data_IF_194877528270
#
_entry.id   IF_194877528270
#
_cell.length_a   1.000
_cell.length_b   1.000
_cell.length_c   1.000
_cell.angle_alpha   90.00
_cell.angle_beta   90.00
_cell.angle_gamma   90.00
#
_symmetry.space_group_name_H-M   'P 1'
#
loop_
_entity.id
_entity.type
_entity.pdbx_description
1 polymer ?
#
# COMPACT_ATOMS: atom_id res chain seq x y z
N UNK A 1 28.90 -25.13 -79.83
CA UNK A 1 29.12 -24.33 -78.30
C UNK A 1 30.53 -24.71 -78.15
N UNK A 2 31.19 -24.02 -78.28
CA UNK A 2 32.73 -23.49 -77.67
C UNK A 2 32.41 -24.18 -76.11
N UNK A 3 33.83 -24.60 -75.17
CA UNK A 3 33.57 -25.18 -73.50
C UNK A 3 33.49 -23.37 -72.86
N UNK A 4 33.99 -22.61 -73.13
CA UNK A 4 33.96 -21.44 -72.92
C UNK A 4 32.43 -20.75 -72.92
N UNK A 5 31.90 -20.75 -73.91
CA UNK A 5 30.44 -20.36 -74.29
C UNK A 5 29.42 -21.04 -73.31
N UNK A 6 29.67 -22.23 -73.15
CA UNK A 6 28.76 -23.30 -72.05
C UNK A 6 28.88 -22.69 -71.15
N UNK A 7 30.19 -22.72 -70.51
CA UNK A 7 30.73 -22.49 -69.50
C UNK A 7 30.01 -20.94 -68.73
N UNK A 8 30.06 -20.26 -69.77
CA UNK A 8 29.35 -18.59 -69.79
C UNK A 8 28.17 -18.43 -69.73
N UNK A 9 27.42 -19.06 -70.16
CA UNK A 9 25.39 -19.62 -70.16
C UNK A 9 25.30 -20.39 -68.52
N UNK A 10 26.23 -21.51 -68.36
CA UNK A 10 26.10 -21.88 -67.27
C UNK A 10 25.83 -20.55 -65.73
N UNK A 11 27.25 -20.08 -65.93
CA UNK A 11 27.32 -18.69 -65.07
C UNK A 11 26.16 -17.60 -65.04
N UNK A 12 26.03 -17.88 -66.03
CA UNK A 12 24.66 -16.32 -66.44
C UNK A 12 23.47 -17.28 -65.60
N UNK A 13 23.03 -18.05 -65.26
CA UNK A 13 21.92 -18.90 -65.47
C UNK A 13 22.40 -18.92 -63.42
N UNK A 14 23.23 -19.21 -63.09
CA UNK A 14 24.06 -19.21 -61.65
C UNK A 14 23.31 -18.06 -61.08
N UNK A 15 23.97 -16.80 -61.89
CA UNK A 15 23.58 -15.92 -61.61
C UNK A 15 22.31 -15.59 -61.47
N UNK A 16 21.47 -15.20 -62.42
CA UNK A 16 20.53 -15.19 -62.35
C UNK A 16 19.15 -15.99 -61.04
N UNK A 17 19.88 -17.19 -60.44
CA UNK A 17 19.03 -17.87 -60.16
C UNK A 17 19.49 -17.33 -58.12
N UNK A 18 21.01 -16.66 -58.37
CA UNK A 18 21.05 -16.45 -57.05
C UNK A 18 20.85 -14.79 -56.65
N UNK A 19 20.29 -13.95 -58.24
CA UNK A 19 18.92 -12.71 -58.05
C UNK A 19 18.13 -12.73 -57.27
N UNK A 20 17.63 -13.74 -57.81
CA UNK A 20 15.83 -14.93 -57.10
C UNK A 20 15.93 -14.89 -55.36
N UNK A 21 16.94 -15.42 -55.32
CA UNK A 21 17.15 -15.97 -54.27
C UNK A 21 17.63 -14.71 -52.87
N UNK A 22 18.39 -13.27 -53.32
CA UNK A 22 18.34 -12.52 -53.20
C UNK A 22 17.20 -11.58 -52.77
N UNK A 23 16.21 -11.53 -54.08
CA UNK A 23 14.95 -10.79 -54.09
C UNK A 23 14.13 -11.45 -52.63
N UNK A 24 13.73 -12.56 -52.69
CA UNK A 24 13.48 -13.30 -52.13
C UNK A 24 13.41 -13.02 -50.48
N UNK A 25 14.82 -12.99 -50.15
CA UNK A 25 15.20 -12.78 -49.03
C UNK A 25 15.23 -11.47 -48.58
N UNK A 26 15.15 -10.39 -49.53
CA UNK A 26 14.40 -9.04 -49.22
C UNK A 26 13.27 -8.55 -49.27
N UNK A 27 12.33 -9.45 -49.59
CA UNK A 27 10.78 -9.78 -49.20
C UNK A 27 10.33 -10.25 -47.75
N UNK A 28 11.63 -11.24 -47.35
CA UNK A 28 11.31 -11.68 -46.20
C UNK A 28 11.82 -10.82 -45.05
N UNK A 29 12.86 -10.09 -45.03
CA UNK A 29 13.86 -8.66 -44.21
C UNK A 29 12.75 -7.62 -44.34
N UNK A 30 11.89 -7.20 -45.59
CA UNK A 30 11.28 -5.81 -45.64
C UNK A 30 9.77 -6.39 -44.53
N UNK A 31 9.19 -7.77 -44.60
CA UNK A 31 8.22 -7.97 -44.07
C UNK A 31 8.96 -8.36 -42.67
N UNK A 32 9.91 -8.71 -41.99
CA UNK A 32 10.65 -8.23 -40.65
C UNK A 32 10.46 -7.08 -40.24
N UNK A 33 11.01 -6.22 -41.41
CA UNK A 33 11.13 -4.71 -40.92
C UNK A 33 9.53 -4.46 -40.19
N UNK A 34 8.47 -4.67 -41.36
CA UNK A 34 7.10 -4.63 -40.67
C UNK A 34 6.88 -4.99 -39.54
N UNK A 35 7.40 -5.97 -38.96
CA UNK A 35 7.25 -6.42 -37.88
C UNK A 35 7.42 -5.95 -36.85
N UNK A 36 9.20 -5.43 -36.96
CA UNK A 36 9.34 -4.82 -35.90
C UNK A 36 9.09 -3.31 -35.77
N UNK A 37 8.54 -2.70 -37.00
CA UNK A 37 7.90 -1.56 -36.68
C UNK A 37 6.55 -1.57 -36.02
N UNK A 38 5.79 -2.59 -35.72
CA UNK A 38 4.64 -2.94 -35.55
C UNK A 38 4.78 -3.00 -33.44
N UNK A 39 6.05 -3.63 -33.27
CA UNK A 39 6.19 -4.16 -32.14
C UNK A 39 6.80 -2.95 -31.31
N UNK A 40 7.54 -1.93 -32.15
CA UNK A 40 8.35 -1.12 -31.35
C UNK A 40 6.79 0.13 -30.95
N UNK A 41 5.92 0.13 -32.12
CA UNK A 41 4.78 0.99 -31.56
C UNK A 41 4.19 0.83 -30.41
N UNK A 42 4.36 -0.72 -30.47
CA UNK A 42 3.63 -1.34 -29.21
C UNK A 42 4.14 -1.11 -27.87
N UNK A 43 5.91 -1.36 -27.77
CA UNK A 43 6.49 -1.42 -26.71
C UNK A 43 6.33 0.67 -26.41
N UNK A 44 6.12 1.26 -27.50
CA UNK A 44 6.07 2.72 -27.19
C UNK A 44 4.50 3.34 -26.15
N UNK A 45 3.23 2.41 -27.28
CA UNK A 45 2.34 2.74 -26.31
C UNK A 45 2.13 2.08 -24.66
N UNK A 46 2.99 1.06 -24.67
CA UNK A 46 3.19 0.34 -23.35
C UNK A 46 4.22 1.23 -22.63
N UNK A 47 5.04 1.69 -22.84
CA UNK A 47 5.82 2.64 -21.97
C UNK A 47 5.12 4.17 -21.49
N UNK A 48 4.08 4.90 -22.38
CA UNK A 48 3.03 5.58 -21.49
C UNK A 48 2.27 5.05 -21.07
N UNK A 49 1.72 4.08 -21.01
CA UNK A 49 0.89 3.74 -20.23
C UNK A 49 1.55 3.66 -18.39
N UNK A 50 3.06 2.84 -18.50
CA UNK A 50 3.62 2.58 -17.21
C UNK A 50 3.50 4.25 -17.05
N UNK A 51 4.23 4.88 -17.72
CA UNK A 51 4.39 6.78 -17.32
C UNK A 51 3.11 7.41 -16.50
N UNK A 52 2.16 6.56 -16.63
CA UNK A 52 0.60 7.20 -16.44
C UNK A 52 1.02 6.27 -15.31
N UNK A 53 0.79 5.32 -14.97
CA UNK A 53 0.80 4.94 -13.62
C UNK A 53 2.09 4.98 -12.50
N UNK A 54 2.82 5.17 -13.04
CA UNK A 54 4.14 6.22 -12.24
C UNK A 54 3.54 7.48 -11.77
N UNK A 55 2.99 8.00 -12.72
CA UNK A 55 2.53 9.45 -12.25
C UNK A 55 1.18 9.14 -10.93
N UNK A 56 0.15 7.93 -11.27
CA UNK A 56 -0.48 8.22 -10.33
C UNK A 56 0.10 7.62 -8.83
N UNK A 57 1.31 7.08 -9.08
CA UNK A 57 1.71 6.36 -7.46
C UNK A 57 2.34 7.72 -7.25
N UNK A 58 2.80 8.87 -7.91
CA UNK A 58 3.48 9.97 -7.53
C UNK A 58 2.30 10.18 -6.47
N UNK A 59 1.14 10.59 -6.80
CA UNK A 59 -0.48 11.35 -6.08
C UNK A 59 -0.43 10.81 -5.18
N UNK A 60 -0.29 9.21 -5.00
CA UNK A 60 -1.01 8.12 -3.99
C UNK A 60 0.18 8.78 -2.94
N UNK A 61 1.78 8.57 -2.96
CA UNK A 61 2.70 8.95 -2.26
C UNK A 61 2.06 10.08 -1.72
N UNK A 62 2.28 11.11 -2.37
CA UNK A 62 1.93 12.74 -2.01
C UNK A 62 0.74 12.46 -0.60
N UNK A 63 -0.38 11.52 -0.85
CA UNK A 63 -1.74 11.76 -0.22
C UNK A 63 -1.35 10.61 0.86
N UNK A 64 -0.84 9.99 1.13
CA UNK A 64 -0.61 9.16 1.80
C UNK A 64 0.13 9.88 2.85
N UNK A 65 1.52 10.99 2.63
CA UNK A 65 2.40 11.54 3.36
C UNK A 65 1.61 12.61 3.95
N UNK A 66 0.22 13.41 2.98
CA UNK A 66 -0.59 14.56 3.77
C UNK A 66 -1.68 13.82 5.07
N UNK A 67 -1.70 12.36 4.43
CA UNK A 67 -2.70 11.55 5.54
C UNK A 67 -2.18 10.97 7.00
N UNK A 68 -0.47 11.08 6.73
CA UNK A 68 0.11 10.78 8.07
C UNK A 68 0.52 11.68 8.88
N UNK A 69 1.00 12.64 8.53
CA UNK A 69 0.94 13.68 9.29
C UNK A 69 -0.24 14.45 9.68
N UNK A 70 -1.75 14.67 9.03
CA UNK A 70 -2.92 14.83 9.40
C UNK A 70 -2.74 13.74 10.83
N UNK A 71 -2.89 12.53 10.78
CA UNK A 71 -3.12 11.39 11.30
C UNK A 71 -2.09 11.93 12.56
N UNK A 72 -1.05 11.88 12.76
CA UNK A 72 0.16 12.38 13.52
C UNK A 72 -0.70 13.79 14.82
N UNK A 73 -0.90 14.62 13.86
CA UNK A 73 -1.22 16.12 14.67
C UNK A 73 -2.65 15.61 15.15
N UNK A 74 -3.54 15.08 14.66
CA UNK A 74 -4.76 14.68 15.87
C UNK A 74 -4.42 13.64 16.72
N UNK A 75 -3.67 12.54 16.52
CA UNK A 75 -2.86 11.34 17.67
C UNK A 75 -2.39 12.67 18.51
N UNK A 76 -1.29 13.48 18.42
CA UNK A 76 -0.75 14.31 19.34
C UNK A 76 -1.76 15.16 20.42
N UNK A 77 -2.70 15.87 19.77
CA UNK A 77 -3.68 16.76 20.21
C UNK A 77 -4.76 15.43 20.90
N UNK A 78 -4.93 14.52 20.44
CA UNK A 78 -5.82 13.26 21.53
C UNK A 78 -4.94 12.97 22.88
N UNK A 79 -3.88 12.75 22.53
CA UNK A 79 -2.91 12.68 23.92
C UNK A 79 -3.17 13.52 24.93
N UNK A 80 -2.57 14.97 24.77
CA UNK A 80 -2.99 15.71 25.32
C UNK A 80 -4.29 16.10 26.09
N UNK A 81 -5.61 16.58 24.86
CA UNK A 81 -6.87 15.85 25.40
C UNK A 81 -6.64 14.91 26.55
N UNK A 82 -6.58 14.04 26.09
CA UNK A 82 -6.79 12.53 27.50
C UNK A 82 -6.09 12.92 28.74
N UNK A 83 -4.58 13.38 28.70
CA UNK A 83 -3.62 13.67 29.80
C UNK A 83 -4.49 14.70 30.53
N UNK A 84 -5.18 15.92 29.80
CA UNK A 84 -5.73 16.60 31.10
C UNK A 84 -6.99 16.30 31.61
N UNK A 85 -8.22 15.46 30.74
CA UNK A 85 -8.80 15.01 31.64
C UNK A 85 -8.49 14.14 32.57
N UNK A 86 -7.52 13.06 32.38
CA UNK A 86 -7.57 12.01 33.61
C UNK A 86 -6.90 13.44 34.95
N UNK A 87 -6.31 14.15 34.13
CA UNK A 87 -5.30 15.29 35.57
C UNK A 87 -7.14 16.01 36.31
N UNK A 88 -7.76 16.27 35.42
CA UNK A 88 -9.15 16.85 36.16
C UNK A 88 -10.13 15.43 36.63
N UNK A 89 -9.86 14.71 36.26
CA UNK A 89 -10.85 13.37 36.99
C UNK A 89 -9.92 12.99 38.23
N UNK A 90 -8.97 12.87 37.87
CA UNK A 90 -7.93 12.84 38.97
C UNK A 90 -8.23 13.88 40.11
N UNK A 91 -8.10 14.74 40.26
CA UNK A 91 -8.80 16.00 41.26
C UNK A 91 -10.11 15.84 41.66
N UNK A 92 -11.28 16.04 41.30
CA UNK A 92 -12.44 15.63 40.93
C UNK A 92 -12.37 14.22 42.26
N UNK A 93 -11.82 12.52 41.41
CA UNK A 93 -11.90 11.59 42.66
C UNK A 93 -11.37 11.69 43.93
N UNK A 94 -10.05 12.84 43.98
CA UNK A 94 -9.96 12.61 45.13
C UNK A 94 -10.71 13.37 46.05
N UNK A 95 -11.25 14.48 45.68
CA UNK A 95 -12.24 15.51 46.17
C UNK A 95 -12.93 14.70 46.78
N UNK A 96 -13.65 14.00 46.17
CA UNK A 96 -14.85 13.10 46.52
C UNK A 96 -14.54 12.06 47.28
N UNK A 97 -13.19 11.52 47.76
CA UNK A 97 -12.68 10.47 48.35
C UNK A 97 -12.75 11.46 49.82
N UNK A 98 -12.01 12.96 49.92
CA UNK A 98 -12.00 13.82 51.28
C UNK A 98 -13.55 13.92 51.94
N UNK A 99 -14.57 14.04 50.58
CA UNK A 99 -16.22 14.15 51.13
C UNK A 99 -16.58 12.81 51.64
N UNK A 100 -16.70 11.92 51.31
CA UNK A 100 -16.86 10.18 51.63
C UNK A 100 -16.06 10.03 53.07
N UNK A 101 -15.05 10.80 53.80
CA UNK A 101 -14.63 10.68 54.60
C UNK A 101 -15.39 11.26 55.80
N UNK A 102 -16.40 12.28 55.60
CA UNK A 102 -17.56 13.18 56.31
C UNK A 102 -18.52 11.74 56.84
N UNK A 103 -18.45 10.27 56.17
CA UNK A 103 -19.56 9.47 56.62
C UNK A 103 -19.07 8.32 57.69
N UNK A 104 -17.67 8.62 57.98
CA UNK A 104 -17.32 8.21 58.78
C UNK A 104 -17.36 8.93 60.21
N UNK A 105 -17.79 10.22 60.40
CA UNK A 105 -18.85 11.27 61.28
C UNK A 105 -19.69 10.84 61.66
N UNK A 106 -20.45 10.03 60.72
CA UNK A 106 -21.97 9.46 61.20
C UNK A 106 -21.48 8.31 62.02
N UNK A 107 -20.39 7.43 61.66
CA UNK A 107 -20.80 6.04 62.51
C UNK A 107 -20.07 6.73 64.92
N UNK A 108 -19.54 8.15 64.36
CA UNK A 108 -19.42 8.79 65.59
C UNK A 108 -20.54 9.05 66.20
N UNK A 109 -21.41 9.81 65.50
CA UNK A 109 -22.53 10.60 66.02
C UNK A 109 -23.65 9.34 66.31
N UNK A 110 -23.53 7.72 65.64
CA UNK A 110 -24.63 6.81 65.87
C UNK A 110 -24.04 6.44 66.96
N UNK A 111 -22.81 6.00 67.48
CA UNK A 111 -22.00 5.73 68.78
C UNK A 111 -22.41 6.89 69.95
N UNK A 112 -22.62 8.19 69.84
CA UNK A 112 -23.23 8.98 70.72
C UNK A 112 -24.19 9.12 71.02
N UNK A 113 -25.20 8.73 69.77
CA UNK A 113 -26.50 7.95 70.66
C UNK A 113 -26.88 6.52 70.67
N UNK A 114 -25.91 6.04 70.83
CA UNK A 114 -26.14 4.61 71.26
C UNK A 114 -25.76 4.53 72.65
N UNK A 115 -24.54 5.26 73.05
CA UNK A 115 -24.71 5.81 74.54
C UNK A 115 -25.71 6.49 75.15
N UNK A 116 -26.22 7.46 74.73
CA UNK A 116 -27.43 8.16 75.24
C UNK A 116 -28.74 7.57 75.21
N UNK A 117 -28.43 6.75 74.53
CA UNK A 117 -29.65 5.84 74.23
C UNK A 117 -29.60 4.35 75.28
N UNK A 118 -28.28 3.98 75.76
CA UNK A 118 -28.03 3.06 76.69
C UNK A 118 -28.24 3.60 78.24
N UNK A 119 -27.71 4.78 78.42
CA UNK A 119 -27.67 5.78 79.02
C UNK A 119 -29.12 6.33 80.14
N UNK A 120 -30.49 6.45 79.15
CA UNK A 120 -31.57 6.36 78.66
C UNK A 120 -32.44 5.42 79.45
N UNK A 121 -32.13 4.05 78.83
CA UNK A 121 -32.49 2.91 79.60
C UNK A 121 -32.10 2.52 80.83
N UNK A 122 -30.71 2.87 81.00
CA UNK A 122 -30.77 2.66 82.91
C UNK A 122 -31.63 3.32 83.52
N UNK A 123 -31.71 5.14 83.46
CA UNK A 123 -32.19 6.20 83.82
C UNK A 123 -33.72 5.52 84.13
N UNK A 124 -34.82 5.13 82.61
CA UNK A 124 -35.71 4.35 82.85
C UNK A 124 -36.38 3.31 83.77
N UNK A 125 -35.23 2.35 83.74
CA UNK A 125 -34.96 1.26 84.80
C UNK A 125 -34.94 1.87 86.27
N UNK A 126 -34.32 2.44 86.57
CA UNK A 126 -33.72 3.28 87.93
C UNK A 126 -34.97 3.98 88.17
N UNK A 127 -35.99 4.21 87.22
CA UNK A 127 -37.17 5.22 87.71
C UNK A 127 -38.27 4.17 88.10
N UNK A 128 -38.77 3.04 86.80
CA UNK A 128 -39.68 1.86 87.17
C UNK A 128 -39.20 1.12 88.40
N UNK A 129 -37.90 1.04 88.75
CA UNK A 129 -38.00 0.59 90.10
C UNK A 129 -38.55 1.59 91.08
N UNK A 130 -37.95 2.49 91.09
CA UNK A 130 -38.49 3.66 92.47
C UNK A 130 -39.92 3.60 92.39
N UNK A 131 -40.31 3.87 91.06
CA UNK A 131 -41.84 3.90 90.86
C UNK A 131 -42.51 2.67 91.62
N UNK A 132 -42.51 1.14 91.02
CA UNK A 132 -42.60 -0.03 91.91
C UNK A 132 -42.20 0.27 93.29
N UNK A 133 -41.51 0.83 93.76
CA UNK A 133 -41.05 1.10 95.09
C UNK A 133 -42.09 1.94 95.91
N UNK A 134 -42.60 2.66 95.61
CA UNK A 134 -43.38 3.89 95.81
C UNK A 134 -45.15 3.02 95.87
N UNK A 135 -45.50 2.28 95.10
CA UNK A 135 -46.77 1.23 95.72
C UNK A 135 -47.79 1.66 94.51
N UNK A 136 -48.93 1.77 95.09
CA UNK A 136 -50.38 2.86 94.06
C UNK A 136 -50.00 4.11 93.70
N UNK A 137 -49.48 4.96 94.87
CA UNK A 137 -49.19 6.23 93.95
C UNK A 137 -47.96 6.27 93.03
N UNK A 138 -46.82 5.12 92.77
CA UNK A 138 -46.07 5.36 91.52
C UNK A 138 -47.02 4.75 90.27
N UNK A 139 -47.89 4.19 90.06
CA UNK A 139 -48.60 3.28 88.82
C UNK A 139 -48.25 3.87 87.67
N UNK A 140 -48.71 5.80 87.93
CA UNK A 140 -48.84 6.50 86.88
C UNK A 140 -47.14 6.53 86.52
N UNK A 141 -46.56 7.09 86.92
CA UNK A 141 -44.52 7.21 87.11
C UNK A 141 -43.95 5.75 86.53
N UNK A 142 -44.69 4.57 87.00
CA UNK A 142 -44.31 3.19 86.20
C UNK A 142 -44.55 3.16 84.96
N UNK A 143 -45.65 3.24 84.82
CA UNK A 143 -46.29 3.49 83.32
C UNK A 143 -44.89 4.72 82.41
N UNK A 144 -45.38 5.39 82.72
CA UNK A 144 -44.09 6.61 81.95
C UNK A 144 -42.82 6.46 82.08
N UNK A 145 -42.08 5.04 82.65
CA UNK A 145 -40.39 5.07 83.24
C UNK A 145 -40.76 4.16 81.96
N UNK A 146 -41.70 2.52 82.06
CA UNK A 146 -41.91 1.96 80.89
C UNK A 146 -42.06 2.63 79.52
N UNK A 147 -42.27 2.93 79.21
CA UNK A 147 -42.36 4.19 78.29
C UNK A 147 -41.35 4.76 77.15
N UNK A 148 -40.87 5.65 78.42
CA UNK A 148 -39.07 5.78 78.03
C UNK A 148 -38.35 4.77 78.00
N UNK A 149 -38.46 3.74 79.07
CA UNK A 149 -37.46 2.90 78.44
C UNK A 149 -37.70 1.99 77.36
N UNK A 150 -38.33 1.82 76.27
CA UNK A 150 -39.47 1.25 75.47
C UNK A 150 -38.64 2.36 74.21
N UNK A 151 -39.08 4.10 74.44
CA UNK A 151 -37.86 4.40 73.16
C UNK A 151 -36.26 4.67 73.52
N UNK A 152 -36.11 4.25 74.29
CA UNK A 152 -34.59 4.41 74.66
C UNK A 152 -33.84 2.88 73.83
N UNK A 153 -34.65 1.62 74.16
CA UNK A 153 -34.66 0.61 73.33
C UNK A 153 -34.84 0.70 71.92
N UNK A 154 -35.73 1.67 71.26
CA UNK A 154 -36.18 1.83 70.15
C UNK A 154 -35.05 2.71 69.21
N UNK A 155 -34.76 3.76 70.10
CA UNK A 155 -33.55 4.45 69.78
C UNK A 155 -32.68 3.87 69.30
N UNK A 156 -31.87 2.71 70.32
CA UNK A 156 -30.87 2.23 70.18
C UNK A 156 -30.56 0.89 68.54
N UNK A 157 -32.13 0.23 68.88
CA UNK A 157 -31.94 -0.01 67.91
C UNK A 157 -31.77 0.36 66.26
N UNK A 158 -32.14 1.59 66.03
CA UNK A 158 -32.53 2.45 65.33
C UNK A 158 -30.93 3.05 64.98
N UNK A 159 -30.13 3.18 66.13
CA UNK A 159 -28.74 3.82 65.90
C UNK A 159 -28.16 2.62 65.31
N UNK A 160 -28.40 0.73 65.89
CA UNK A 160 -27.55 0.35 65.33
C UNK A 160 -27.48 0.04 63.40
N UNK A 161 -28.91 0.27 63.47
CA UNK A 161 -29.21 -0.36 61.81
C UNK A 161 -28.82 1.35 60.97
N UNK A 162 -28.50 2.48 61.50
CA UNK A 162 -27.99 3.13 60.74
C UNK A 162 -26.16 2.91 60.92
N UNK A 163 -26.13 2.79 62.07
CA UNK A 163 -24.33 2.26 62.14
C UNK A 163 -24.15 1.29 60.99
N UNK A 164 -24.64 -0.13 60.54
CA UNK A 164 -25.14 -0.99 59.89
C UNK A 164 -24.85 -0.58 58.11
N UNK A 165 -25.73 0.32 58.05
CA UNK A 165 -26.56 0.79 56.77
C UNK A 165 -24.70 1.63 56.66
N UNK A 166 -24.26 2.83 57.49
CA UNK A 166 -22.83 3.65 57.37
C UNK A 166 -21.78 2.71 57.05
N UNK A 167 -21.92 1.68 57.32
CA UNK A 167 -20.58 0.35 57.14
C UNK A 167 -20.54 -0.04 55.59
N UNK A 168 -21.82 -0.23 55.08
CA UNK A 168 -22.19 -0.64 53.79
C UNK A 168 -22.03 0.26 52.99
N UNK A 169 -22.30 1.41 52.72
CA UNK A 169 -21.94 2.26 52.33
C UNK A 169 -20.74 2.85 52.00
N UNK A 170 -19.69 2.97 53.18
CA UNK A 170 -18.34 3.29 53.29
C UNK A 170 -17.77 2.21 52.59
N UNK A 171 -18.00 0.70 52.62
CA UNK A 171 -17.88 -0.41 51.46
C UNK A 171 -17.78 -0.27 50.32
N UNK A 172 -18.50 0.07 49.80
CA UNK A 172 -19.07 0.47 48.66
C UNK A 172 -18.74 1.67 47.77
N UNK A 173 -17.85 2.75 48.81
CA UNK A 173 -17.68 4.06 48.17
C UNK A 173 -16.25 3.84 47.87
N UNK A 174 -15.68 2.66 48.96
CA UNK A 174 -13.87 2.31 48.85
C UNK A 174 -13.82 1.50 47.28
N UNK A 175 -15.34 0.49 47.34
CA UNK A 175 -14.86 -0.49 45.81
C UNK A 175 -15.01 0.60 44.89
N UNK A 176 -15.48 1.66 44.82
CA UNK A 176 -15.98 2.49 43.68
C UNK A 176 -14.88 3.43 43.58
N UNK A 177 -14.26 3.57 44.29
CA UNK A 177 -13.10 4.39 44.22
C UNK A 177 -11.89 3.60 43.90
N UNK A 178 -11.53 2.56 44.50
CA UNK A 178 -10.64 1.52 43.86
C UNK A 178 -11.26 1.12 42.37
N UNK A 179 -12.38 1.07 41.97
CA UNK A 179 -12.28 0.69 40.79
C UNK A 179 -11.65 1.96 39.70
N UNK A 180 -12.19 3.34 39.97
CA UNK A 180 -12.00 4.37 39.66
C UNK A 180 -10.43 4.29 39.23
N UNK A 181 -9.90 4.93 40.55
CA UNK A 181 -8.40 4.31 40.07
C UNK A 181 -7.87 3.23 39.05
N UNK A 182 -8.06 2.03 39.26
CA UNK A 182 -8.33 1.16 38.34
C UNK A 182 -8.45 1.60 36.88
N UNK A 183 -9.46 2.14 36.72
CA UNK A 183 -10.01 2.49 35.20
C UNK A 183 -8.98 3.81 35.04
N UNK A 184 -8.34 4.92 35.59
CA UNK A 184 -7.29 6.24 35.46
C UNK A 184 -6.30 5.32 35.05
N UNK A 185 -5.48 4.52 36.04
CA UNK A 185 -4.12 3.45 35.86
C UNK A 185 -4.32 3.22 34.35
N UNK A 186 -5.27 2.34 33.80
CA UNK A 186 -5.96 1.28 32.89
C UNK A 186 -5.65 2.48 31.68
N UNK A 187 -6.62 3.91 31.48
CA UNK A 187 -6.43 5.32 30.44
C UNK A 187 -5.02 5.24 30.35
N UNK A 188 -4.16 5.76 32.01
CA UNK A 188 -3.21 6.58 31.61
C UNK A 188 -1.56 5.15 30.94
N UNK A 189 -1.76 4.22 31.17
CA UNK A 189 -1.24 3.51 30.37
C UNK A 189 -1.12 2.89 29.69
N UNK A 190 -2.82 2.47 29.20
CA UNK A 190 -2.64 1.17 28.05
C UNK A 190 -3.13 2.56 27.00
N UNK A 191 -3.98 3.29 27.35
CA UNK A 191 -4.87 4.06 26.38
C UNK A 191 -3.71 5.26 25.65
N UNK A 192 -2.54 5.59 26.76
CA UNK A 192 -1.67 6.64 26.36
C UNK A 192 -0.61 5.33 25.32
N UNK A 193 -0.51 4.21 25.71
CA UNK A 193 0.68 3.34 24.74
C UNK A 193 0.16 3.10 23.46
N UNK A 194 -1.28 3.18 23.21
CA UNK A 194 -1.88 2.84 21.75
C UNK A 194 -1.36 4.27 21.06
N UNK A 195 -1.48 5.28 21.84
CA UNK A 195 -1.41 6.50 21.13
C UNK A 195 0.14 6.39 20.28
N UNK A 196 1.24 6.25 21.48
CA UNK A 196 2.80 6.04 21.12
C UNK A 196 2.47 5.14 20.13
N UNK A 197 1.92 4.39 19.95
CA UNK A 197 1.75 2.90 18.18
C UNK A 197 1.31 3.29 17.51
N UNK A 198 -0.35 4.31 17.58
CA UNK A 198 -0.26 5.12 16.28
C UNK A 198 0.50 6.30 15.73
N UNK A 199 0.89 6.65 16.82
CA UNK A 199 2.33 8.05 16.35
C UNK A 199 3.43 6.59 15.22
N UNK A 200 3.99 5.70 15.89
CA UNK A 200 5.43 5.10 15.28
C UNK A 200 4.38 4.78 14.19
N UNK A 201 3.25 4.11 14.01
CA UNK A 201 2.66 3.87 12.50
C UNK A 201 2.63 4.41 11.58
N UNK A 202 2.23 6.24 11.84
CA UNK A 202 2.05 7.04 11.61
C UNK A 202 3.39 7.54 10.74
N UNK A 203 4.95 7.65 11.31
CA UNK A 203 5.77 8.04 11.11
C UNK A 203 6.29 7.18 9.77
N UNK A 204 5.85 5.36 10.61
CA UNK A 204 5.98 4.41 9.42
C UNK A 204 5.45 4.27 8.04
N UNK A 205 4.26 5.71 7.93
CA UNK A 205 3.65 5.37 7.13
C UNK A 205 4.30 6.67 6.07
N UNK A 206 4.34 7.84 6.62
CA UNK A 206 5.29 8.57 6.17
C UNK A 206 6.85 8.11 5.12
N UNK A 207 7.94 7.74 6.48
CA UNK A 207 8.63 6.98 5.75
C UNK A 207 8.33 5.98 4.37
N UNK A 208 7.02 5.47 4.25
CA UNK A 208 7.21 4.30 3.04
C UNK A 208 7.00 5.11 2.50
N UNK A 209 6.13 5.78 2.13
CA UNK A 209 5.50 7.09 1.15
C UNK A 209 6.98 8.33 0.67
N UNK A 210 7.49 8.23 0.92
CA UNK A 210 8.82 9.03 0.52
C UNK A 210 9.46 8.25 0.03
N UNK A 211 9.68 6.70 0.73
CA UNK A 211 10.85 5.87 -0.32
C UNK A 211 9.94 5.62 -1.50
N UNK A 212 8.09 5.71 -1.55
CA UNK A 212 7.35 5.11 -2.72
C UNK A 212 8.00 6.78 -3.68
N UNK A 213 8.00 7.34 -2.96
CA UNK A 213 8.64 8.87 -4.10
C UNK A 213 9.79 8.74 -4.71
N UNK A 214 10.95 8.42 -4.52
CA UNK A 214 12.27 7.89 -4.59
C UNK A 214 12.03 6.51 -5.81
N UNK A 215 11.16 5.95 -5.42
CA UNK A 215 10.98 4.33 -6.27
C UNK A 215 10.49 5.27 -7.80
N UNK A 216 9.50 5.82 -7.58
CA UNK A 216 8.80 6.86 -9.04
C UNK A 216 9.62 7.68 -9.45
N UNK A 217 10.51 8.28 -8.56
CA UNK A 217 11.21 8.68 -9.50
C UNK A 217 12.24 8.39 -10.48
N UNK A 218 12.88 7.13 -9.56
CA UNK A 218 13.54 5.87 -10.77
C UNK A 218 12.97 5.91 -11.77
N UNK A 219 11.45 5.33 -11.66
CA UNK A 219 10.73 4.99 -12.92
C UNK A 219 10.62 6.00 -13.87
N UNK A 220 10.29 7.16 -13.48
CA UNK A 220 10.50 8.09 -14.78
C UNK A 220 11.41 8.84 -15.26
N UNK A 221 12.79 8.38 -14.64
CA UNK A 221 14.25 8.06 -15.67
C UNK A 221 14.35 7.18 -16.40
N UNK A 222 13.64 6.21 -16.02
CA UNK A 222 13.58 4.88 -16.81
C UNK A 222 12.93 4.71 -18.18
N UNK A 223 11.80 5.45 -17.84
CA UNK A 223 10.76 5.98 -18.52
C UNK A 223 11.36 6.40 -19.85
N UNK A 224 12.06 7.96 -19.84
CA UNK A 224 12.50 8.28 -20.57
C UNK A 224 14.03 7.71 -21.63
N UNK A 225 15.10 7.00 -20.47
CA UNK A 225 15.22 6.42 -21.46
C UNK A 225 15.31 5.10 -22.25
N UNK A 226 13.74 4.42 -22.00
CA UNK A 226 13.50 3.44 -23.07
C UNK A 226 12.72 4.15 -24.30
N UNK A 227 12.51 5.55 -23.92
CA UNK A 227 11.92 6.70 -24.84
C UNK A 227 13.20 6.70 -26.14
N UNK A 228 13.98 7.32 -24.98
CA UNK A 228 15.22 7.35 -25.97
C UNK A 228 16.01 5.89 -26.81
N UNK A 229 15.90 5.05 -26.33
CA UNK A 229 16.35 3.81 -27.37
C UNK A 229 14.89 3.83 -28.03
N UNK A 230 13.41 4.05 -27.82
CA UNK A 230 12.64 3.54 -28.94
C UNK A 230 12.51 4.34 -30.17
N UNK A 231 13.25 5.42 -29.73
CA UNK A 231 13.83 6.65 -30.96
C UNK A 231 14.55 6.02 -31.80
N UNK A 232 16.10 6.00 -30.90
CA UNK A 232 16.90 5.24 -31.70
C UNK A 232 17.16 4.46 -32.50
N UNK A 233 15.80 2.94 -32.56
CA UNK A 233 15.48 1.73 -32.65
C UNK A 233 14.80 2.54 -34.06
N UNK A 234 14.05 3.40 -33.59
CA UNK A 234 13.18 3.75 -35.04
C UNK A 234 14.02 4.34 -36.54
N UNK A 235 14.98 4.83 -35.64
CA UNK A 235 15.93 5.54 -36.73
C UNK A 235 16.80 4.09 -37.32
N UNK A 236 16.78 3.33 -36.49
CA UNK A 236 17.37 1.83 -37.33
C UNK A 236 16.54 1.34 -37.97
N UNK A 237 15.40 1.32 -37.82
CA UNK A 237 14.55 0.21 -38.84
C UNK A 237 14.50 1.16 -40.14
N UNK A 238 14.37 2.06 -40.08
CA UNK A 238 14.40 3.52 -41.40
C UNK A 238 15.72 3.65 -41.76
N UNK A 239 16.82 2.96 -41.32
CA UNK A 239 18.14 3.10 -42.10
C UNK A 239 17.92 1.97 -42.99
N UNK A 240 17.82 0.67 -42.08
CA UNK A 240 18.00 -0.50 -42.23
C UNK A 240 16.76 -0.71 -44.22
N UNK A 241 15.58 -0.09 -43.75
CA UNK A 241 14.42 -0.06 -44.82
C UNK A 241 15.20 0.78 -46.16
N UNK A 242 15.73 1.74 -45.94
CA UNK A 242 16.72 2.31 -46.75
C UNK A 242 17.56 1.75 -47.97
N UNK A 243 18.21 0.52 -46.49
CA UNK A 243 19.22 -0.38 -47.36
C UNK A 243 18.58 -1.64 -48.19
N UNK A 244 17.49 -2.21 -47.38
CA UNK A 244 16.94 -2.97 -47.92
C UNK A 244 16.07 -2.23 -49.60
N UNK A 245 15.43 -0.91 -49.92
CA UNK A 245 15.05 -0.60 -51.26
C UNK A 245 16.40 -0.43 -52.05
N UNK A 246 17.78 -0.16 -51.69
CA UNK A 246 18.64 -0.13 -52.38
C UNK A 246 19.22 -1.71 -52.92
N UNK A 247 19.19 -2.45 -52.04
CA UNK A 247 19.34 -3.97 -52.45
C UNK A 247 18.77 -4.58 -53.34
N UNK A 248 17.24 -3.75 -53.70
CA UNK A 248 16.23 -4.27 -54.59
C UNK A 248 16.33 -3.88 -55.20
N UNK A 249 16.86 -2.39 -55.76
CA UNK A 249 17.50 -1.81 -56.74
C UNK A 249 18.57 -2.17 -57.28
N UNK A 250 19.91 -2.68 -56.45
CA UNK A 250 20.87 -3.11 -57.05
C UNK A 250 20.73 -4.78 -57.90
N UNK A 251 19.57 -5.42 -57.02
CA UNK A 251 19.59 -6.78 -57.91
C UNK A 251 18.78 -6.78 -59.19
N UNK A 252 18.07 -5.83 -59.12
CA UNK A 252 17.42 -4.91 -60.06
C UNK A 252 17.80 -5.00 -61.23
N UNK A 253 18.92 -4.32 -61.22
CA UNK A 253 19.93 -4.07 -62.34
C UNK A 253 21.21 -5.02 -62.38
N UNK A 254 21.63 -5.68 -62.02
CA UNK A 254 22.18 -6.78 -61.58
C UNK A 254 21.88 -7.81 -62.86
N UNK A 255 20.16 -8.36 -62.32
CA UNK A 255 19.61 -9.35 -63.24
C UNK A 255 19.25 -8.89 -64.85
N UNK A 256 19.56 -7.25 -64.71
CA UNK A 256 19.16 -6.83 -66.70
C UNK A 256 20.36 -7.19 -66.85
N UNK A 257 21.95 -6.32 -66.21
CA UNK A 257 23.25 -6.72 -67.04
C UNK A 257 23.39 -8.73 -67.15
N UNK A 258 22.45 -9.61 -65.98
CA UNK A 258 22.90 -10.70 -66.71
C UNK A 258 22.36 -11.13 -68.13
N UNK A 259 20.71 -10.78 -68.20
CA UNK A 259 19.79 -10.59 -69.36
C UNK A 259 20.80 -10.28 -70.25
N UNK A 260 21.23 -9.17 -70.33
CA UNK A 260 22.47 -8.70 -71.60
C UNK A 260 23.13 -9.39 -72.15
N UNK A 261 24.06 -10.29 -71.11
CA UNK A 261 25.22 -10.56 -71.21
C UNK A 261 25.13 -12.20 -72.01
N UNK A 262 23.63 -12.71 -71.67
CA UNK A 262 23.25 -14.22 -72.10
C UNK A 262 22.87 -13.85 -73.43
N UNK A 263 22.25 -12.72 -74.28
CA UNK A 263 21.93 -12.19 -75.16
C UNK A 263 23.45 -12.26 -75.89
N UNK A 264 24.30 -11.14 -75.27
CA UNK A 264 25.59 -10.86 -75.97
C UNK A 264 26.39 -12.75 -76.55
N UNK A 265 26.52 -13.35 -75.23
CA UNK A 265 26.59 -14.87 -75.78
C UNK A 265 26.01 -15.58 -76.61
N UNK A 266 24.58 -15.42 -77.05
CA UNK A 266 23.68 -16.10 -78.42
C UNK A 266 24.82 -15.33 -79.30
N UNK A 267 24.79 -13.77 -79.14
CA UNK A 267 25.34 -13.29 -80.68
C UNK A 267 26.47 -13.74 -80.85
N UNK A 268 27.31 -13.80 -80.09
CA UNK A 268 28.87 -14.25 -80.11
C UNK A 268 28.52 -15.51 -80.51
N UNK A 269 27.97 -16.25 -79.92
CA UNK A 269 27.52 -17.76 -80.80
C UNK A 269 26.99 -17.93 -82.43
N UNK A 270 26.50 -17.04 -82.84
CA UNK A 270 26.23 -16.85 -84.40
C UNK A 270 26.98 -16.25 -84.97
N UNK A 271 27.73 -15.39 -84.62
CA UNK A 271 29.27 -15.21 -85.25
C UNK A 271 30.35 -15.93 -85.57
N UNK A 272 30.24 -16.94 -83.95
CA UNK A 272 31.65 -17.63 -84.67
C UNK A 272 31.00 -18.89 -85.34
N UNK A 273 29.81 -19.14 -85.45
CA UNK A 273 29.34 -20.27 -86.42
C UNK A 273 29.60 -19.28 -88.13
N UNK A 274 28.93 -18.10 -88.24
CA UNK A 274 29.08 -17.98 -89.29
C UNK A 274 30.93 -17.74 -89.91
N UNK A 275 31.70 -17.13 -89.07
CA UNK A 275 32.84 -16.72 -89.06
C UNK A 275 33.35 -18.67 -89.50
N UNK A 276 33.19 -20.25 -88.78
CA UNK A 276 33.40 -21.49 -89.10
C UNK A 276 33.12 -21.45 -90.55
N UNK A 277 31.65 -21.45 -91.01
CA UNK A 277 31.36 -21.66 -92.15
C UNK A 277 31.76 -21.04 -93.35
N UNK A 278 32.53 -19.35 -92.70
CA UNK A 278 33.14 -18.62 -94.10
C UNK A 278 34.18 -19.33 -93.70
N UNK A 279 35.30 -19.58 -92.96
CA UNK A 279 36.66 -20.41 -93.16
C UNK A 279 36.72 -21.76 -93.98
N UNK A 280 35.16 -22.88 -93.65
CA UNK A 280 34.90 -23.80 -94.78
C UNK A 280 35.00 -23.29 -96.52
N UNK A 281 34.27 -22.22 -96.35
CA UNK A 281 34.07 -22.18 -98.04
C UNK A 281 35.98 -21.43 -98.25
N UNK A 282 36.46 -20.24 -97.57
CA UNK A 282 37.76 -20.25 -98.32
C UNK A 282 38.60 -21.73 -98.28
N UNK A 283 38.25 -22.24 -97.60
CA UNK A 283 39.32 -23.97 -97.65
C UNK A 283 38.85 -24.88 -99.20
N UNK A 284 37.81 -24.65 -99.32
CA UNK A 284 36.98 -25.22 -100.57
C UNK A 284 37.92 -24.51 -101.75
N UNK A 285 37.45 -23.16 -101.90
CA UNK A 285 38.43 -22.47 -102.69
C UNK A 285 39.57 -22.45 -102.80
N UNK A 286 40.60 -22.36 -101.83
CA UNK A 286 41.83 -22.94 -102.30
C UNK A 286 42.16 -23.71 -102.11
N UNK A 287 41.33 -25.13 -102.06
CA UNK A 287 41.55 -26.44 -102.53
C UNK A 287 41.24 -26.43 -104.31
N UNK A 288 40.44 -25.80 -104.88
CA UNK A 288 40.07 -25.93 -105.60
C UNK A 288 41.01 -25.34 -106.37
N UNK A 289 41.55 -24.06 -105.76
CA UNK A 289 43.03 -23.32 -106.79
C UNK A 289 44.54 -24.24 -106.81
N UNK A 290 44.32 -25.31 -105.96
CA UNK A 290 45.37 -26.07 -105.85
C UNK A 290 45.36 -27.29 -106.80
N UNK A 291 44.34 -27.47 -107.47
CA UNK A 291 43.98 -28.68 -108.31
C UNK A 291 43.95 -27.89 -110.03
N UNK A 292 44.43 -27.08 -110.57
CA UNK A 292 44.86 -26.36 -111.54
C UNK A 292 46.41 -26.15 -111.33
#
# INVERSE_FOLDING_TARGET
>A
MNEEEKNSNENADNIASTMEEITASMEEISSSIEGITGNTNDIVSSINDVGNQVNEGVVIASDIKALAVGVKEETEKKKTDISDIINEKSQALSLSIEESRQISSINNLTNDILEIASQTNLLALNASIEAARAGEVGKGFAVVAEEIRQLAENSKNTANDIQGISVRVIAAVNQLMTNAQDLMNFIQNQIMNDYVEFEAATDMYYEKADHMDTITGLFNKNIMSLRNIMAEMNDGITNISAVVEENVRGVSNATENVTKLANSILNIHEQVIKNVDSSKYLLEELNSFQQI
#
